data_IF_966437389916
#
_entry.id   IF_966437389916
#
_cell.length_a   1.000
_cell.length_b   1.000
_cell.length_c   1.000
_cell.angle_alpha   90.00
_cell.angle_beta   90.00
_cell.angle_gamma   90.00
#
_symmetry.space_group_name_H-M   'P 1'
#
loop_
_entity.id
_entity.type
_entity.pdbx_description
1 polymer ?
#
# COMPACT_ATOMS: atom_id res chain seq x y z
N UNK A 1 -24.50 7.96 -20.25
CA UNK A 1 -24.25 7.97 -21.36
C UNK A 1 -23.25 6.35 -21.23
N UNK A 2 -23.45 5.17 -22.51
CA UNK A 2 -23.53 3.95 -22.83
C UNK A 2 -22.32 3.41 -22.74
N UNK A 3 -21.43 3.14 -22.58
CA UNK A 3 -20.07 2.75 -22.78
C UNK A 3 -20.06 0.89 -22.92
N UNK A 4 -19.59 0.54 -24.47
CA UNK A 4 -19.05 -0.35 -24.47
C UNK A 4 -18.06 -1.56 -23.73
N UNK A 5 -17.88 -2.26 -23.37
CA UNK A 5 -17.11 -2.91 -23.03
C UNK A 5 -15.59 -2.76 -23.75
N UNK A 6 -15.20 -2.77 -24.73
CA UNK A 6 -13.67 -2.45 -25.17
C UNK A 6 -14.01 -0.58 -24.45
N UNK A 7 -14.49 0.06 -24.54
CA UNK A 7 -14.35 1.21 -24.44
C UNK A 7 -14.14 1.06 -22.86
N UNK A 8 -14.75 0.49 -21.64
CA UNK A 8 -14.17 0.91 -20.45
C UNK A 8 -13.02 0.05 -20.22
N UNK A 9 -12.73 -1.31 -20.88
CA UNK A 9 -11.18 -2.07 -21.02
C UNK A 9 -9.79 -0.87 -21.04
N UNK A 10 -10.61 0.14 -22.18
CA UNK A 10 -9.56 0.98 -22.62
C UNK A 10 -9.11 1.93 -21.13
N UNK A 11 -10.11 2.56 -20.60
CA UNK A 11 -10.54 3.34 -19.48
C UNK A 11 -9.51 2.68 -18.34
N UNK A 12 -9.48 1.57 -18.03
CA UNK A 12 -8.75 1.22 -17.16
C UNK A 12 -6.67 0.33 -16.91
N UNK A 13 -6.24 0.46 -16.64
CA UNK A 13 -5.45 -0.36 -16.64
C UNK A 13 -4.92 -1.60 -17.15
N UNK A 14 -4.34 -1.87 -18.03
CA UNK A 14 -4.00 -2.66 -18.67
C UNK A 14 -4.08 -4.61 -17.94
N UNK A 15 -3.62 -4.10 -16.94
CA UNK A 15 -3.90 -5.49 -15.82
C UNK A 15 -4.97 -5.50 -14.82
N UNK A 16 -5.78 -4.25 -15.25
CA UNK A 16 -6.87 -4.35 -14.75
C UNK A 16 -8.51 -4.71 -15.64
N UNK A 17 -7.94 -4.45 -16.79
CA UNK A 17 -9.15 -4.39 -17.93
C UNK A 17 -9.96 -5.66 -18.06
N UNK A 18 -9.57 -7.05 -17.44
CA UNK A 18 -10.01 -8.00 -17.68
C UNK A 18 -10.87 -8.16 -16.64
N UNK A 19 -11.35 -7.22 -15.74
CA UNK A 19 -11.78 -7.01 -14.29
C UNK A 19 -13.41 -6.84 -14.93
N UNK A 20 -13.73 -5.97 -15.94
CA UNK A 20 -15.09 -5.43 -16.62
C UNK A 20 -15.52 -6.72 -17.60
N UNK A 21 -16.33 -7.15 -17.21
CA UNK A 21 -17.04 -8.63 -17.94
C UNK A 21 -18.05 -8.16 -18.57
N UNK A 22 -18.78 -7.02 -18.36
CA UNK A 22 -19.88 -6.22 -19.17
C UNK A 22 -19.77 -4.92 -20.22
N UNK A 23 -20.33 -4.52 -20.79
CA UNK A 23 -20.64 -2.70 -21.22
C UNK A 23 -21.23 -2.34 -20.15
N UNK A 24 -21.05 -1.28 -19.69
CA UNK A 24 -21.25 -0.55 -18.54
C UNK A 24 -22.44 1.21 -19.19
N UNK A 25 -23.05 1.25 -18.36
CA UNK A 25 -23.70 2.85 -18.14
C UNK A 25 -23.00 3.60 -17.30
N UNK A 26 -22.39 4.35 -17.79
CA UNK A 26 -21.76 5.70 -17.15
C UNK A 26 -22.61 6.23 -15.69
N UNK A 27 -22.25 5.90 -14.63
CA UNK A 27 -23.13 6.25 -13.39
C UNK A 27 -23.08 8.02 -13.40
N UNK A 28 -22.03 8.53 -13.40
CA UNK A 28 -21.49 9.65 -13.70
C UNK A 28 -20.44 10.34 -14.54
N UNK A 29 -20.05 11.35 -14.74
CA UNK A 29 -19.15 12.18 -15.54
C UNK A 29 -18.71 13.48 -14.63
N UNK A 30 -17.79 13.82 -14.26
CA UNK A 30 -16.82 15.08 -13.83
C UNK A 30 -16.00 15.89 -14.41
N UNK A 31 -17.02 16.53 -15.46
CA UNK A 31 -16.36 17.14 -16.60
C UNK A 31 -14.97 17.82 -15.97
N UNK A 32 -13.50 17.62 -16.43
CA UNK A 32 -12.61 19.33 -16.07
C UNK A 32 -12.62 20.23 -17.24
N UNK A 33 -12.62 19.73 -18.60
CA UNK A 33 -13.23 20.48 -19.70
C UNK A 33 -13.82 19.85 -20.54
N UNK A 34 -14.23 20.77 -21.74
CA UNK A 34 -15.16 19.99 -22.62
C UNK A 34 -14.74 18.32 -22.98
N UNK A 35 -13.51 18.32 -23.59
CA UNK A 35 -12.69 16.88 -23.72
C UNK A 35 -11.89 15.94 -22.59
N UNK A 36 -12.48 16.62 -21.25
CA UNK A 36 -11.59 15.37 -20.53
C UNK A 36 -12.18 15.42 -18.73
N UNK A 37 -12.17 14.28 -18.26
CA UNK A 37 -13.01 14.69 -16.94
C UNK A 37 -12.40 13.18 -16.26
N UNK A 38 -13.18 13.02 -15.08
CA UNK A 38 -13.03 11.54 -14.09
C UNK A 38 -14.94 11.24 -14.51
N UNK A 39 -14.82 9.64 -14.80
CA UNK A 39 -15.77 8.70 -14.85
C UNK A 39 -16.32 8.44 -13.51
N UNK A 40 -17.44 7.72 -13.53
CA UNK A 40 -17.77 6.43 -12.65
C UNK A 40 -18.65 6.09 -13.62
N UNK A 41 -18.30 4.35 -13.61
CA UNK A 41 -19.17 3.60 -14.79
C UNK A 41 -19.26 2.33 -13.62
N UNK A 42 -20.64 1.46 -13.95
CA UNK A 42 -20.81 0.24 -13.27
C UNK A 42 -20.16 -0.89 -14.24
N UNK A 43 -19.73 -2.24 -13.71
CA UNK A 43 -19.15 -3.27 -14.24
C UNK A 43 -20.11 -4.41 -13.38
N UNK A 44 -20.44 -5.10 -12.98
CA UNK A 44 -21.11 -6.33 -12.25
C UNK A 44 -21.90 -5.08 -11.00
N UNK A 45 -21.01 -5.23 -9.76
CA UNK A 45 -21.30 -4.70 -8.77
C UNK A 45 -21.22 -3.21 -8.32
N UNK A 46 -19.70 -3.03 -8.94
CA UNK A 46 -18.70 -2.22 -9.04
C UNK A 46 -18.99 -0.54 -9.52
N UNK A 47 -18.29 0.12 -8.81
CA UNK A 47 -18.39 0.92 -9.22
C UNK A 47 -16.93 1.64 -9.64
N UNK A 48 -16.25 1.60 -11.18
CA UNK A 48 -14.60 1.94 -11.61
C UNK A 48 -15.05 3.34 -11.48
N UNK A 49 -13.75 3.89 -11.22
CA UNK A 49 -13.05 4.82 -11.53
C UNK A 49 -12.32 5.30 -12.49
N UNK A 50 -12.49 6.37 -13.48
CA UNK A 50 -11.76 6.33 -14.71
C UNK A 50 -11.62 7.85 -14.97
N UNK A 51 -10.08 8.51 -14.66
CA UNK A 51 -9.67 9.77 -15.32
C UNK A 51 -9.49 9.60 -16.86
N UNK A 52 -10.15 10.18 -17.80
CA UNK A 52 -10.36 10.39 -19.50
C UNK A 52 -10.27 11.43 -19.70
N UNK A 53 -10.10 11.28 -21.31
CA UNK A 53 -9.87 12.11 -22.44
C UNK A 53 -9.85 11.43 -23.64
N UNK A 54 -11.20 12.73 -24.42
CA UNK A 54 -11.70 13.01 -25.55
C UNK A 54 -10.47 13.27 -26.50
N UNK A 55 -10.21 11.78 -27.76
CA UNK A 55 -9.38 12.33 -28.72
C UNK A 55 -9.56 11.19 -29.49
N UNK A 56 -10.47 11.33 -30.70
CA UNK A 56 -11.10 10.90 -31.43
C UNK A 56 -11.74 9.58 -30.78
N UNK A 57 -11.97 9.23 -29.83
CA UNK A 57 -13.12 8.29 -29.38
C UNK A 57 -12.04 8.29 -27.76
N UNK A 58 -12.77 7.17 -26.32
CA UNK A 58 -12.75 7.88 -25.01
C UNK A 58 -11.16 7.30 -24.69
N UNK A 59 -10.58 7.36 -24.05
CA UNK A 59 -9.32 6.84 -23.73
C UNK A 59 -9.17 7.21 -21.96
N UNK A 60 -8.20 6.08 -21.29
CA UNK A 60 -7.63 6.69 -20.22
C UNK A 60 -6.23 8.26 -20.23
N UNK A 61 -6.63 8.39 -19.09
CA UNK A 61 -5.56 10.23 -19.08
C UNK A 61 -4.55 9.23 -18.85
N UNK A 62 -3.10 9.80 -19.10
CA UNK A 62 -2.08 9.98 -18.90
C UNK A 62 -1.35 10.96 -18.54
N UNK A 63 0.02 11.36 -17.79
CA UNK A 63 0.67 12.40 -17.43
C UNK A 63 0.83 13.55 -18.33
N UNK A 64 0.70 13.63 -19.73
CA UNK A 64 0.40 14.67 -20.52
C UNK A 64 -0.83 15.41 -20.79
N UNK A 65 -1.68 14.54 -20.07
CA UNK A 65 -2.96 15.67 -19.99
C UNK A 65 -3.21 16.38 -18.85
N UNK A 66 -2.93 16.22 -17.54
CA UNK A 66 -3.02 16.78 -16.96
C UNK A 66 -4.30 16.98 -16.10
N UNK A 67 -4.69 15.65 -15.91
CA UNK A 67 -6.43 15.63 -15.69
C UNK A 67 -6.59 15.96 -14.09
N UNK A 68 -5.57 15.11 -13.21
CA UNK A 68 -5.27 15.39 -11.66
C UNK A 68 -4.96 16.69 -11.22
N UNK A 69 -4.20 17.38 -12.02
CA UNK A 69 -3.52 18.76 -11.89
C UNK A 69 -4.96 19.59 -11.88
N UNK A 70 -4.90 19.82 -12.93
CA UNK A 70 -6.40 20.68 -13.57
C UNK A 70 -7.60 20.30 -12.23
N UNK A 71 -7.79 19.13 -12.34
CA UNK A 71 -9.12 18.74 -11.00
C UNK A 71 -8.72 19.36 -9.72
N UNK A 72 -7.98 19.33 -9.53
CA UNK A 72 -7.41 20.12 -8.00
C UNK A 72 -6.69 21.17 -8.39
N UNK A 73 -6.74 21.80 -9.39
CA UNK A 73 -6.03 23.43 -9.51
C UNK A 73 -7.12 24.49 -9.26
N UNK A 74 -8.64 23.65 -9.75
CA UNK A 74 -9.78 24.21 -9.68
C UNK A 74 -11.21 24.01 -8.37
N UNK A 75 -12.46 24.92 -8.75
CA UNK A 75 -13.39 24.15 -7.86
C UNK A 75 -13.49 23.21 -8.36
N UNK A 76 -14.01 21.90 -7.62
CA UNK A 76 -14.24 20.16 -7.77
C UNK A 76 -16.00 20.53 -8.40
N UNK A 77 -16.13 19.63 -9.78
CA UNK A 77 -17.46 19.25 -10.37
C UNK A 77 -18.56 19.04 -9.20
N UNK A 78 -19.67 19.54 -9.66
CA UNK A 78 -21.05 19.36 -8.64
C UNK A 78 -20.82 17.80 -8.49
N UNK A 79 -20.80 17.42 -6.62
CA UNK A 79 -21.45 15.88 -6.44
C UNK A 79 -19.73 15.26 -5.98
N UNK A 80 -18.88 16.13 -6.19
CA UNK A 80 -17.76 15.40 -5.62
C UNK A 80 -17.36 16.20 -4.23
N UNK A 81 -16.86 15.70 -3.20
CA UNK A 81 -16.83 16.13 -2.15
C UNK A 81 -14.80 16.24 -1.91
N UNK A 82 -14.62 17.25 -1.52
CA UNK A 82 -13.24 16.91 -1.14
C UNK A 82 -12.72 18.23 0.04
N UNK A 83 -11.69 17.74 0.93
CA UNK A 83 -11.11 17.87 2.10
C UNK A 83 -9.46 17.94 1.62
N UNK A 84 -9.11 18.11 0.04
CA UNK A 84 -7.58 18.03 -0.01
C UNK A 84 -7.59 19.77 -0.69
N UNK A 85 -6.63 20.37 0.06
CA UNK A 85 -6.87 22.01 -0.53
C UNK A 85 -6.67 22.38 -1.90
N UNK A 86 -7.46 23.40 -2.50
CA UNK A 86 -7.15 23.89 -3.57
C UNK A 86 -5.53 24.21 -4.04
N UNK A 87 -4.76 23.98 -5.19
CA UNK A 87 -3.96 24.39 -5.75
C UNK A 87 -3.09 24.88 -6.76
N UNK A 88 -2.05 25.38 -7.21
CA UNK A 88 -1.96 25.50 -8.49
C UNK A 88 -0.85 24.62 -8.99
N UNK A 89 -1.41 23.31 -9.88
CA UNK A 89 -1.02 22.38 -10.02
C UNK A 89 -0.19 22.27 -12.05
N UNK A 90 1.09 22.49 -12.30
CA UNK A 90 1.58 22.45 -13.57
C UNK A 90 2.02 21.57 -14.43
N UNK A 91 2.38 20.47 -13.46
CA UNK A 91 3.05 19.21 -14.35
C UNK A 91 2.23 18.30 -13.60
N UNK A 92 1.85 16.98 -13.99
CA UNK A 92 1.56 15.75 -13.14
C UNK A 92 2.23 14.43 -14.18
N UNK A 93 2.73 13.35 -13.25
CA UNK A 93 3.37 12.52 -13.81
C UNK A 93 3.09 10.85 -12.92
N UNK A 94 2.39 10.47 -13.76
CA UNK A 94 2.02 8.71 -13.39
C UNK A 94 3.11 7.97 -13.04
N UNK A 95 2.95 7.06 -12.07
CA UNK A 95 3.54 6.05 -11.46
C UNK A 95 3.65 5.01 -12.34
N UNK A 96 4.03 4.08 -13.07
CA UNK A 96 3.66 3.00 -13.78
C UNK A 96 4.18 1.68 -13.61
N UNK A 97 4.08 1.47 -12.08
CA UNK A 97 4.07 0.29 -11.37
C UNK A 97 2.61 -0.01 -11.18
N UNK A 98 2.73 -1.42 -11.23
CA UNK A 98 1.77 -2.14 -11.13
C UNK A 98 1.21 -2.17 -9.81
N UNK A 99 0.09 -1.00 -9.62
CA UNK A 99 -0.03 -1.09 -7.95
C UNK A 99 -2.18 -1.62 -8.08
N UNK A 100 -2.15 -1.92 -6.85
CA UNK A 100 -4.13 -2.02 -7.03
C UNK A 100 -5.04 -0.56 -7.50
N UNK A 101 -4.09 0.49 -6.97
CA UNK A 101 -4.89 1.62 -7.24
C UNK A 101 -3.65 2.52 -8.37
N UNK A 102 -4.17 3.59 -8.64
CA UNK A 102 -3.32 4.32 -9.54
C UNK A 102 -2.72 5.61 -9.04
N UNK A 103 -1.76 5.99 -9.04
CA UNK A 103 -0.73 7.12 -8.51
C UNK A 103 -0.37 8.30 -9.32
N UNK A 104 -0.45 9.15 -8.82
CA UNK A 104 -0.12 10.50 -9.78
C UNK A 104 1.00 11.36 -9.05
N UNK A 105 2.03 11.67 -9.74
CA UNK A 105 2.46 12.62 -8.71
C UNK A 105 2.53 14.37 -9.58
N UNK A 106 2.07 15.40 -8.39
CA UNK A 106 1.55 16.13 -8.63
C UNK A 106 2.79 17.20 -8.46
N UNK A 107 3.50 18.28 -9.60
CA UNK A 107 4.76 18.90 -9.51
C UNK A 107 5.53 18.21 -8.71
N UNK A 108 5.61 17.29 -8.03
CA UNK A 108 7.29 16.67 -7.30
C UNK A 108 7.05 16.66 -6.02
N UNK A 109 5.80 17.14 -5.43
CA UNK A 109 5.27 17.58 -3.89
C UNK A 109 3.91 16.93 -3.64
N UNK A 110 3.19 16.30 -4.50
CA UNK A 110 1.80 15.64 -3.71
C UNK A 110 2.08 14.16 -4.96
N UNK A 111 1.64 12.88 -4.01
CA UNK A 111 0.98 11.99 -4.40
C UNK A 111 -0.55 11.67 -4.32
N UNK A 112 -1.30 11.63 -5.58
CA UNK A 112 -2.69 11.43 -5.65
C UNK A 112 -2.96 9.83 -5.92
N UNK A 113 -3.37 9.19 -4.84
CA UNK A 113 -3.76 7.84 -5.21
C UNK A 113 -5.44 7.73 -5.62
N UNK A 114 -5.18 7.28 -7.04
CA UNK A 114 -6.82 7.18 -7.36
C UNK A 114 -7.13 6.17 -6.82
N UNK A 115 -8.43 5.61 -6.58
CA UNK A 115 -8.93 3.89 -6.32
C UNK A 115 -9.39 3.65 -7.66
N UNK A 116 -8.96 2.46 -7.60
CA UNK A 116 -9.68 1.79 -9.18
C UNK A 116 -11.29 1.54 -9.09
N UNK A 117 -11.98 1.59 -7.60
CA UNK A 117 -13.26 1.34 -7.74
C UNK A 117 -13.30 2.19 -6.36
N UNK A 118 -14.78 3.44 -6.87
CA UNK A 118 -15.31 3.52 -5.45
C UNK A 118 -15.96 2.85 -4.35
N UNK A 119 -15.44 3.18 -3.43
CA UNK A 119 -16.33 2.49 -2.08
C UNK A 119 -15.39 2.73 -0.37
N UNK A 120 -16.44 2.70 0.05
CA UNK A 120 -15.81 3.23 1.45
C UNK A 120 -14.31 2.55 1.85
N UNK A 121 -13.70 3.75 2.50
CA UNK A 121 -12.37 2.96 2.69
C UNK A 121 -11.96 3.17 3.95
N UNK A 122 -11.64 1.82 4.78
CA UNK A 122 -11.33 1.83 6.30
C UNK A 122 -9.48 2.62 5.94
N UNK A 123 -8.91 2.49 5.03
CA UNK A 123 -7.47 3.39 4.99
C UNK A 123 -7.57 4.73 4.93
N UNK A 124 -8.40 5.40 4.35
CA UNK A 124 -8.67 6.23 4.82
C UNK A 124 -8.68 7.05 6.18
N UNK A 125 -9.69 6.54 6.58
CA UNK A 125 -10.36 6.76 8.03
C UNK A 125 -8.91 6.34 9.20
N UNK A 126 -7.94 5.72 8.83
CA UNK A 126 -7.13 5.49 9.46
C UNK A 126 -5.78 6.41 9.32
N UNK A 127 -5.60 6.65 7.95
CA UNK A 127 -4.70 8.41 7.71
C UNK A 127 -5.55 9.37 8.22
N UNK A 128 -6.81 9.86 8.53
CA UNK A 128 -7.06 10.60 9.04
C UNK A 128 -6.93 10.43 10.67
N UNK A 129 -7.13 9.22 11.10
CA UNK A 129 -7.07 9.11 12.76
C UNK A 129 -5.82 9.23 13.12
N UNK A 130 -4.67 9.00 11.80
CA UNK A 130 -3.13 9.37 12.28
C UNK A 130 -2.78 10.33 12.13
N UNK A 131 -3.22 11.29 11.04
CA UNK A 131 -3.16 12.44 11.11
C UNK A 131 -3.18 13.54 12.02
N UNK A 132 -4.79 12.96 12.63
CA UNK A 132 -5.05 14.07 13.91
C UNK A 132 -4.55 13.63 14.84
N UNK A 133 -4.06 12.64 15.16
CA UNK A 133 -3.35 12.20 16.46
C UNK A 133 -1.63 12.21 15.74
N UNK A 134 -1.26 13.33 15.17
CA UNK A 134 0.05 13.86 14.64
C UNK A 134 1.07 12.68 14.82
N UNK A 135 0.87 11.68 14.10
CA UNK A 135 1.99 10.60 13.87
C UNK A 135 2.74 11.04 12.93
N UNK A 136 4.09 11.31 13.00
CA UNK A 136 5.21 11.90 12.37
C UNK A 136 5.52 10.83 11.22
N UNK A 137 5.04 9.64 11.27
CA UNK A 137 6.30 8.62 10.25
C UNK A 137 4.78 8.43 9.03
N UNK A 138 3.99 9.24 9.02
CA UNK A 138 3.19 8.90 7.51
C UNK A 138 3.15 10.14 7.03
N UNK A 139 3.40 9.71 5.64
CA UNK A 139 3.80 10.95 4.29
C UNK A 139 2.11 11.90 4.93
N UNK A 140 2.85 13.38 5.21
CA UNK A 140 1.47 13.97 5.83
C UNK A 140 -0.08 14.17 4.25
N UNK A 141 -1.01 13.56 4.69
CA UNK A 141 -2.26 13.50 4.60
C UNK A 141 -2.62 14.99 4.11
N UNK A 142 -3.35 14.99 3.17
CA UNK A 142 -3.46 16.65 2.81
C UNK A 142 -5.38 16.60 2.41
N UNK A 143 -5.46 15.21 1.68
CA UNK A 143 -7.02 15.07 1.95
C UNK A 143 -7.46 13.96 1.19
N UNK A 144 -8.91 13.80 1.15
CA UNK A 144 -9.27 12.80 0.14
C UNK A 144 -10.26 13.62 -0.52
N UNK A 145 -10.65 13.09 -1.63
CA UNK A 145 -11.96 13.17 -2.90
C UNK A 145 -12.96 12.09 -2.29
N UNK A 146 -14.63 12.31 -2.66
CA UNK A 146 -15.63 11.56 -2.11
C UNK A 146 -15.98 11.68 -3.36
N UNK A 147 -16.76 10.58 -4.21
CA UNK A 147 -18.61 10.53 -4.34
C UNK A 147 -19.26 10.16 -3.42
N UNK A 148 -20.40 10.75 -3.41
CA UNK A 148 -20.93 10.63 -2.20
C UNK A 148 -20.78 10.16 -0.95
N UNK A 149 -20.47 9.21 -0.34
CA UNK A 149 -19.98 8.73 0.88
C UNK A 149 -18.99 7.55 0.54
N UNK A 150 -18.27 7.14 -1.05
CA UNK A 150 -16.74 6.73 -1.43
C UNK A 150 -16.22 7.04 -1.48
N UNK A 151 -14.87 6.58 -1.45
CA UNK A 151 -13.37 7.41 -1.35
C UNK A 151 -12.94 7.18 -2.53
N UNK A 152 -12.95 8.03 -3.77
CA UNK A 152 -12.23 8.11 -5.26
C UNK A 152 -10.92 8.47 -5.47
N UNK A 153 -10.41 9.13 -4.38
CA UNK A 153 -8.82 9.33 -4.69
C UNK A 153 -8.38 10.40 -3.18
N UNK A 154 -7.43 9.66 -2.62
CA UNK A 154 -6.46 10.26 -1.45
C UNK A 154 -5.52 11.47 -2.15
N UNK A 155 -4.72 12.31 -1.11
CA UNK A 155 -4.01 12.89 -1.48
C UNK A 155 -2.92 13.04 -0.40
N UNK A 156 -1.54 12.69 -0.10
CA UNK A 156 -0.75 13.35 0.73
C UNK A 156 0.41 13.34 0.03
N UNK A 157 1.28 14.36 0.20
CA UNK A 157 2.93 14.50 0.43
C UNK A 157 3.79 13.47 0.09
N UNK A 158 4.10 14.08 -1.32
CA UNK A 158 5.48 13.03 -1.95
C UNK A 158 6.77 13.10 -1.51
N UNK A 159 7.41 11.85 -1.06
CA UNK A 159 8.66 12.09 -0.37
C UNK A 159 9.40 11.73 -1.44
N UNK A 160 10.12 12.71 -1.98
CA UNK A 160 11.01 12.39 -3.70
C UNK A 160 12.49 11.78 -2.83
N UNK A 161 12.90 10.59 -3.74
CA UNK A 161 13.94 9.84 -3.49
C UNK A 161 13.53 8.66 -2.61
N UNK A 162 12.74 8.86 -2.16
CA UNK A 162 12.15 7.38 -1.19
C UNK A 162 12.48 5.69 -2.08
N UNK A 163 12.76 4.83 -1.79
CA UNK A 163 12.55 3.93 -2.46
C UNK A 163 11.77 2.59 -1.02
N UNK A 164 11.32 1.72 -1.59
CA UNK A 164 10.14 0.63 -1.19
C UNK A 164 11.68 -0.36 -0.22
N UNK A 165 10.74 -1.04 1.29
CA UNK A 165 11.49 -1.57 1.42
C UNK A 165 12.31 -2.74 1.09
N UNK A 166 11.33 -3.41 0.40
CA UNK A 166 11.73 -4.80 -0.80
C UNK A 166 12.85 -4.42 -1.23
N UNK A 167 13.19 -2.86 -2.29
CA UNK A 167 14.80 -2.46 -2.31
C UNK A 167 15.58 -2.18 -0.72
N UNK A 168 15.69 -1.57 -0.39
CA UNK A 168 16.73 -1.04 0.61
C UNK A 168 16.61 -2.08 2.05
N UNK A 169 15.55 -2.57 1.72
CA UNK A 169 15.80 -4.33 3.02
C UNK A 169 16.87 -5.54 2.79
N UNK A 170 16.55 -5.49 1.56
CA UNK A 170 17.22 -6.58 0.72
C UNK A 170 19.21 -6.49 0.87
N UNK A 171 18.85 -5.47 0.60
CA UNK A 171 19.87 -4.65 0.52
C UNK A 171 20.86 -4.23 1.86
N UNK A 172 20.14 -4.49 2.98
CA UNK A 172 20.68 -4.66 4.22
C UNK A 172 20.97 -5.57 5.01
N UNK A 173 20.19 -7.23 3.92
CA UNK A 173 20.16 -8.10 4.65
C UNK A 173 21.49 -8.57 3.87
N UNK A 174 21.53 -8.28 2.58
CA UNK A 174 22.84 -8.73 1.54
C UNK A 174 24.12 -8.25 2.59
N UNK A 175 24.06 -6.86 3.03
CA UNK A 175 25.24 -6.34 3.94
C UNK A 175 25.63 -7.24 5.48
N UNK A 176 24.53 -7.44 5.92
CA UNK A 176 24.56 -7.99 7.34
C UNK A 176 24.20 -6.95 8.34
N UNK A 177 23.04 -5.63 7.75
CA UNK A 177 23.47 -4.66 8.45
C UNK A 177 22.17 -4.64 9.39
N UNK A 178 22.32 -4.51 10.93
CA UNK A 178 21.34 -4.82 12.24
C UNK A 178 21.56 -3.25 12.78
N UNK A 179 21.87 -2.28 11.93
CA UNK A 179 21.91 -0.94 12.30
C UNK A 179 20.95 -0.39 12.95
N UNK A 180 20.76 1.14 13.19
CA UNK A 180 19.95 2.14 14.01
C UNK A 180 18.52 1.50 13.15
N UNK A 181 17.92 1.33 12.10
CA UNK A 181 16.65 1.43 11.13
C UNK A 181 16.45 0.65 11.85
N UNK A 182 16.72 -0.59 12.24
CA UNK A 182 15.35 -1.45 13.18
C UNK A 182 14.96 -1.34 13.86
N UNK A 183 15.74 -0.41 14.95
CA UNK A 183 14.97 0.45 15.91
C UNK A 183 14.48 1.32 15.72
N UNK A 184 14.55 1.98 14.69
CA UNK A 184 13.45 2.97 14.24
C UNK A 184 12.36 2.43 13.84
N UNK A 185 12.36 1.84 13.14
CA UNK A 185 11.00 0.72 12.93
C UNK A 185 10.23 0.03 13.95
N UNK A 186 10.87 -0.41 14.40
CA UNK A 186 10.02 -0.69 16.19
C UNK A 186 9.24 1.02 17.02
N UNK A 187 10.29 1.39 16.87
CA UNK A 187 9.34 2.62 17.85
C UNK A 187 8.88 3.24 16.90
N UNK A 188 9.02 3.57 15.50
CA UNK A 188 7.67 4.00 14.79
C UNK A 188 6.30 3.02 14.10
N UNK A 189 6.81 1.79 14.76
CA UNK A 189 5.49 0.83 14.71
C UNK A 189 4.99 0.96 15.99
N UNK A 190 5.47 0.70 17.21
CA UNK A 190 4.77 1.28 18.20
C UNK A 190 4.01 2.89 17.95
N UNK A 191 4.65 3.62 17.70
CA UNK A 191 3.97 4.80 17.71
C UNK A 191 2.35 4.41 16.73
N UNK A 192 2.68 4.24 15.90
CA UNK A 192 2.07 3.96 14.67
C UNK A 192 0.57 3.30 15.64
N UNK A 193 1.03 2.13 16.47
CA UNK A 193 -0.18 1.68 17.01
C UNK A 193 -1.00 2.20 17.74
N UNK A 194 0.01 3.35 18.90
CA UNK A 194 -0.22 4.29 18.84
C UNK A 194 -1.63 5.25 18.93
N UNK A 195 -0.82 5.54 18.03
CA UNK A 195 -1.86 6.89 17.14
C UNK A 195 -3.09 6.06 16.60
N UNK A 196 -3.12 4.82 16.31
CA UNK A 196 -4.19 4.42 15.98
C UNK A 196 -5.56 3.42 16.57
N UNK A 197 -5.58 4.34 18.10
CA UNK A 197 -6.47 3.64 18.96
C UNK A 197 -7.29 2.51 18.37
N UNK A 198 -6.65 1.31 18.43
CA UNK A 198 -6.92 0.21 18.80
C UNK A 198 -7.43 -0.18 17.26
N UNK A 199 -7.11 0.06 16.06
CA UNK A 199 -6.74 0.12 14.83
C UNK A 199 -5.33 -0.77 14.65
N UNK A 200 -5.38 -1.65 13.46
CA UNK A 200 -4.14 -1.88 13.40
C UNK A 200 -3.88 -1.31 11.98
N UNK A 201 -2.67 -0.96 10.85
CA UNK A 201 -2.45 -1.15 9.49
C UNK A 201 -2.90 -2.76 8.82
N UNK A 202 -2.57 -3.81 9.50
CA UNK A 202 -3.76 -4.90 9.30
C UNK A 202 -2.70 -5.60 8.04
N UNK A 203 -1.82 -5.18 7.29
CA UNK A 203 -0.56 -5.39 6.29
C UNK A 203 0.63 -5.10 6.19
N UNK A 204 1.15 -5.33 7.43
CA UNK A 204 2.58 -4.08 7.44
C UNK A 204 3.51 -5.07 7.52
N UNK A 205 4.32 -4.80 5.99
CA UNK A 205 5.26 -5.08 5.76
C UNK A 205 6.30 -4.42 5.44
N UNK A 206 7.74 -4.73 4.65
CA UNK A 206 8.53 -3.87 4.66
C UNK A 206 8.59 -3.17 3.06
N UNK A 207 7.98 -4.09 2.40
CA UNK A 207 7.42 -2.81 1.15
C UNK A 207 6.35 -1.87 1.68
N UNK A 208 5.89 -1.75 2.76
CA UNK A 208 5.09 -0.51 2.68
C UNK A 208 6.29 0.21 4.02
N UNK A 209 7.18 0.24 4.01
CA UNK A 209 8.00 1.47 4.62
C UNK A 209 9.13 1.71 3.50
N UNK A 210 8.88 3.38 3.53
CA UNK A 210 9.54 3.94 2.45
C UNK A 210 10.87 4.46 2.95
N UNK A 211 12.16 4.64 2.78
CA UNK A 211 13.30 5.32 3.13
C UNK A 211 13.65 5.99 1.73
N UNK A 212 14.81 7.53 2.03
CA UNK A 212 15.50 7.56 1.51
C UNK A 212 17.14 6.92 1.45
N UNK A 213 18.06 7.33 0.51
CA UNK A 213 19.27 6.75 0.66
C UNK A 213 20.27 7.75 1.47
N UNK A 214 19.85 8.73 2.42
CA UNK A 214 20.18 9.38 2.68
C UNK A 214 20.23 9.98 4.24
N UNK A 215 19.03 9.75 3.98
CA UNK A 215 18.33 9.81 5.59
C UNK A 215 17.79 8.59 6.48
N UNK A 216 17.90 7.88 7.78
CA UNK A 216 17.32 7.17 8.46
C UNK A 216 16.06 7.19 8.81
N UNK A 217 15.17 8.34 8.48
CA UNK A 217 13.55 8.44 8.16
C UNK A 217 12.76 7.90 7.89
N UNK A 218 12.01 6.80 8.10
CA UNK A 218 11.24 5.73 7.70
C UNK A 218 9.44 6.27 7.93
N UNK A 219 9.27 6.51 6.44
CA UNK A 219 7.76 6.60 6.67
C UNK A 219 6.91 5.11 6.05
N UNK A 220 5.68 5.05 6.93
CA UNK A 220 4.83 4.17 6.36
C UNK A 220 3.55 4.64 5.30
N UNK A 221 2.95 3.49 4.45
CA UNK A 221 2.03 3.83 3.57
C UNK A 221 0.74 2.94 3.48
N UNK A 222 -0.01 2.79 3.07
CA UNK A 222 -0.57 2.02 1.99
C UNK A 222 -1.48 1.10 3.35
N UNK A 223 -2.39 1.92 4.07
CA UNK A 223 -2.96 1.42 5.42
C UNK A 223 -4.56 1.07 5.25
N UNK A 224 -4.58 0.70 3.47
CA UNK A 224 -5.63 -0.04 3.44
C UNK A 224 -5.97 -1.30 4.16
N UNK A 225 -5.12 -1.75 4.45
CA UNK A 225 -5.41 -3.27 5.31
C UNK A 225 -5.45 -4.50 4.13
N UNK A 226 -5.21 -5.32 4.67
CA UNK A 226 -5.36 -6.99 4.24
C UNK A 226 -6.76 -7.28 3.38
N UNK A 227 -6.31 -6.64 1.67
CA UNK A 227 -7.43 -6.92 1.21
C UNK A 227 -8.39 -8.48 1.20
N UNK A 228 -7.51 -9.60 1.46
CA UNK A 228 -8.47 -11.01 1.77
C UNK A 228 -9.17 -11.16 2.85
N UNK A 229 -8.21 -10.06 3.98
CA UNK A 229 -9.15 -9.80 5.52
C UNK A 229 -10.73 -9.64 5.71
N UNK A 230 -11.26 -10.55 6.47
CA UNK A 230 -12.74 -10.03 6.73
C UNK A 230 -12.17 -9.07 8.24
N UNK A 231 -13.65 -8.37 7.61
CA UNK A 231 -13.58 -7.11 8.85
C UNK A 231 -13.56 -7.51 10.43
N UNK A 232 -13.33 -8.62 10.88
CA UNK A 232 -13.59 -9.12 12.05
C UNK A 232 -11.97 -9.93 12.31
N UNK A 233 -11.13 -9.88 11.89
CA UNK A 233 -9.59 -10.22 12.30
C UNK A 233 -9.24 -9.41 13.62
N UNK A 234 -9.06 -9.85 14.44
CA UNK A 234 -9.04 -9.07 15.56
C UNK A 234 -7.86 -7.71 15.66
N UNK A 235 -8.25 -7.00 15.62
CA UNK A 235 -7.25 -5.41 15.63
C UNK A 235 -6.26 -5.60 16.82
N UNK A 236 -5.51 -6.55 16.87
CA UNK A 236 -4.44 -6.75 17.70
C UNK A 236 -2.97 -6.23 17.34
N UNK A 237 -2.55 -5.65 17.51
CA UNK A 237 -1.20 -5.15 17.30
C UNK A 237 -0.14 -6.45 17.50
N UNK A 238 -0.29 -7.18 17.41
CA UNK A 238 0.56 -8.69 17.86
C UNK A 238 0.62 -8.80 15.81
N UNK A 239 -0.82 -8.62 15.61
CA UNK A 239 -0.45 -9.09 13.79
C UNK A 239 0.09 -7.86 12.94
N UNK A 240 0.70 -6.94 13.28
CA UNK A 240 1.45 -6.19 12.60
C UNK A 240 2.95 -6.63 12.97
N UNK A 241 2.91 -6.58 14.42
CA UNK A 241 4.34 -7.19 14.67
C UNK A 241 4.86 -8.94 14.42
N UNK A 242 3.65 -9.85 13.70
CA UNK A 242 3.87 -10.71 13.13
C UNK A 242 3.96 -10.54 11.70
N UNK A 243 3.85 -10.21 11.25
CA UNK A 243 3.11 -9.61 9.77
C UNK A 243 4.65 -9.11 9.59
N UNK A 244 5.48 -7.93 10.12
CA UNK A 244 6.92 -7.66 9.41
C UNK A 244 7.71 -8.24 10.39
N UNK A 245 7.68 -9.45 11.12
CA UNK A 245 8.90 -10.18 11.47
C UNK A 245 8.30 -11.55 10.68
N UNK A 246 7.51 -11.59 9.84
CA UNK A 246 7.76 -12.90 8.59
C UNK A 246 8.10 -12.02 7.24
N UNK A 247 7.80 -10.77 7.70
CA UNK A 247 8.52 -10.10 5.93
C UNK A 247 10.09 -10.18 6.15
N UNK A 248 10.48 -9.94 7.63
CA UNK A 248 11.92 -10.14 7.49
C UNK A 248 12.09 -12.11 6.79
N UNK A 249 11.90 -12.95 6.68
CA UNK A 249 11.87 -13.73 6.26
C UNK A 249 11.78 -13.84 5.22
N UNK A 250 10.91 -13.31 4.60
CA UNK A 250 10.87 -13.14 2.76
C UNK A 250 12.04 -12.30 2.42
N UNK A 251 12.35 -11.22 3.25
CA UNK A 251 13.68 -10.42 2.41
C UNK A 251 14.70 -11.31 2.65
N UNK A 252 14.68 -11.79 3.60
CA UNK A 252 15.76 -13.02 3.79
C UNK A 252 15.66 -13.67 2.62
N UNK A 253 14.35 -14.47 2.05
CA UNK A 253 14.38 -15.53 0.38
C UNK A 253 14.66 -14.51 -0.14
N UNK A 254 13.96 -13.54 -0.86
CA UNK A 254 14.42 -12.29 -1.58
C UNK A 254 16.49 -12.58 -1.92
N UNK A 255 16.85 -12.07 -0.54
CA UNK A 255 18.70 -12.56 -0.41
C UNK A 255 19.33 -13.15 -1.00
N UNK A 256 18.98 -14.93 -0.34
CA UNK A 256 18.90 -15.74 -1.02
C UNK A 256 18.79 -15.98 -2.79
N UNK A 257 17.52 -15.87 -3.13
CA UNK A 257 17.49 -15.69 -4.74
C UNK A 257 18.11 -15.32 -5.55
N UNK A 258 18.67 -14.24 -4.68
CA UNK A 258 19.65 -13.22 -5.48
C UNK A 258 21.26 -13.10 -5.22
N UNK A 259 21.32 -14.30 -4.74
CA UNK A 259 22.91 -14.88 -4.54
C UNK A 259 23.62 -14.71 -3.41
N UNK A 260 22.65 -14.41 -2.03
CA UNK A 260 23.49 -14.26 -0.80
C UNK A 260 23.58 -15.50 -0.37
N UNK A 261 24.47 -15.65 0.82
CA UNK A 261 25.13 -16.54 1.81
C UNK A 261 23.63 -16.70 2.06
N UNK A 262 23.31 -18.43 2.20
CA UNK A 262 21.95 -18.50 3.50
C UNK A 262 22.39 -18.63 4.85
N UNK A 263 23.45 -19.36 5.26
CA UNK A 263 23.76 -19.11 6.63
C UNK A 263 24.12 -17.68 7.30
N UNK A 264 24.66 -16.76 6.44
CA UNK A 264 24.13 -15.15 6.74
C UNK A 264 23.23 -14.47 7.03
N UNK A 265 22.41 -14.87 6.02
CA UNK A 265 20.76 -14.66 5.55
C UNK A 265 20.13 -15.18 6.95
N UNK A 266 20.07 -16.46 7.27
CA UNK A 266 19.42 -17.26 8.32
C UNK A 266 19.45 -16.37 9.69
N UNK A 267 21.34 -16.41 9.85
CA UNK A 267 21.60 -15.42 10.83
C UNK A 267 20.73 -13.97 11.51
N UNK A 268 20.72 -13.16 9.50
CA UNK A 268 20.30 -11.86 9.73
C UNK A 268 18.99 -11.53 10.24
N UNK A 269 18.23 -12.50 9.58
CA UNK A 269 16.51 -12.60 9.94
C UNK A 269 16.34 -12.91 11.42
N UNK A 270 17.06 -14.03 12.23
CA UNK A 270 16.79 -14.27 13.74
C UNK A 270 17.17 -12.80 14.68
N UNK A 271 18.85 -12.59 14.08
CA UNK A 271 18.76 -11.38 15.14
C UNK A 271 17.69 -9.75 14.58
N UNK A 272 17.45 -9.59 13.55
CA UNK A 272 16.59 -8.41 13.40
C UNK A 272 14.93 -8.99 13.65
N UNK A 273 14.52 -10.16 13.49
CA UNK A 273 13.57 -9.99 14.33
C UNK A 273 13.68 -9.64 15.77
N UNK A 274 14.32 -10.53 16.82
CA UNK A 274 14.78 -10.24 17.98
C UNK A 274 14.75 -8.29 18.65
N UNK A 275 15.95 -7.85 17.44
CA UNK A 275 15.93 -6.01 17.61
C UNK A 275 14.56 -5.67 17.54
N UNK A 276 13.73 -5.86 16.64
CA UNK A 276 12.75 -5.43 16.45
C UNK A 276 12.02 -5.67 17.64
N UNK A 277 11.36 -6.75 17.75
CA UNK A 277 10.55 -7.09 18.84
C UNK A 277 11.24 -6.69 20.21
N UNK A 278 12.27 -6.84 20.76
CA UNK A 278 12.23 -6.43 21.98
C UNK A 278 12.78 -4.92 21.99
N UNK A 279 12.86 -3.86 20.70
CA UNK A 279 12.58 -2.81 20.96
C UNK A 279 10.93 -2.35 20.57
N UNK A 280 10.25 -2.89 20.13
CA UNK A 280 8.94 -2.55 19.99
C UNK A 280 8.30 -2.40 21.72
N UNK A 281 8.59 -3.39 22.42
CA UNK A 281 7.87 -4.17 23.67
C UNK A 281 8.83 -3.59 24.70
N UNK A 282 9.80 -2.42 24.04
CA UNK A 282 10.58 -1.68 24.70
C UNK A 282 10.77 -2.44 26.25
N UNK A 283 11.95 -3.26 25.69
CA UNK A 283 12.43 -4.33 26.52
C UNK A 283 11.23 -5.27 27.69
N UNK A 284 10.16 -5.15 28.12
CA UNK A 284 8.92 -5.71 28.43
C UNK A 284 9.08 -7.04 28.18
N UNK A 285 8.54 -7.93 28.76
CA UNK A 285 8.00 -9.38 28.44
C UNK A 285 6.92 -9.83 27.67
N UNK A 286 6.37 -10.20 26.35
CA UNK A 286 5.42 -10.43 25.58
C UNK A 286 5.68 -11.89 24.83
N UNK A 287 4.29 -12.30 24.51
CA UNK A 287 4.57 -14.15 24.22
C UNK A 287 4.67 -13.92 22.80
N UNK A 288 6.07 -14.08 22.90
CA UNK A 288 6.97 -15.02 21.84
C UNK A 288 6.34 -16.10 21.07
N UNK A 289 5.51 -16.84 21.98
CA UNK A 289 4.73 -18.19 21.32
C UNK A 289 3.44 -18.12 20.19
N UNK A 290 2.92 -17.02 21.08
CA UNK A 290 1.66 -16.17 20.28
C UNK A 290 2.25 -15.34 18.63
N UNK A 291 3.45 -14.87 18.75
CA UNK A 291 4.08 -14.26 17.83
C UNK A 291 4.43 -15.24 16.85
N UNK A 292 5.28 -16.13 17.21
CA UNK A 292 5.61 -17.25 15.86
C UNK A 292 4.58 -18.28 15.24
N UNK A 293 3.74 -18.32 16.46
CA UNK A 293 1.94 -19.03 16.14
C UNK A 293 1.41 -18.20 14.98
N UNK A 294 1.55 -16.85 14.98
CA UNK A 294 0.66 -16.05 14.17
C UNK A 294 1.49 -16.13 13.30
N UNK A 295 2.69 -15.79 12.75
CA UNK A 295 3.33 -15.69 11.69
C UNK A 295 2.99 -16.98 10.77
N UNK A 296 3.33 -18.16 11.27
CA UNK A 296 2.97 -19.60 11.28
C UNK A 296 1.73 -19.40 9.89
N UNK A 297 0.79 -19.12 10.60
CA UNK A 297 -1.12 -18.82 10.01
C UNK A 297 -1.09 -18.07 8.96
N UNK A 298 0.01 -16.92 8.93
CA UNK A 298 0.17 -15.98 7.98
C UNK A 298 0.65 -16.55 6.89
N UNK A 299 1.78 -16.89 7.15
CA UNK A 299 2.99 -17.19 5.99
C UNK A 299 1.94 -18.68 5.31
N UNK A 300 1.07 -19.54 5.94
CA UNK A 300 0.30 -20.26 5.59
C UNK A 300 -0.85 -19.94 4.33
N UNK A 301 -1.21 -18.64 5.24
CA UNK A 301 -2.15 -18.20 4.04
C UNK A 301 -1.42 -17.12 2.87
N UNK A 302 -0.42 -16.67 3.22
CA UNK A 302 0.54 -15.73 1.82
C UNK A 302 1.02 -16.94 0.58
N UNK A 303 0.83 -18.67 1.16
CA UNK A 303 1.48 -19.72 0.49
C UNK A 303 0.17 -19.77 -0.62
N UNK A 304 -0.80 -20.19 0.16
CA UNK A 304 -2.09 -20.32 -0.64
C UNK A 304 -2.41 -19.21 -1.57
N UNK A 305 -2.07 -17.85 -1.24
CA UNK A 305 -2.25 -16.79 -2.19
C UNK A 305 -1.56 -16.56 -3.11
N UNK A 306 0.40 -17.28 -3.04
CA UNK A 306 0.80 -17.11 -4.15
C UNK A 306 0.36 -18.13 -5.00
N UNK A 307 0.57 -19.49 -4.50
CA UNK A 307 -0.34 -20.97 -5.22
C UNK A 307 -1.35 -20.44 -6.63
N UNK A 308 -2.41 -19.63 -5.80
CA UNK A 308 -3.37 -19.17 -7.01
C UNK A 308 -3.25 -17.64 -7.61
N UNK A 309 -2.51 -16.93 -7.59
CA UNK A 309 -2.38 -15.46 -8.08
C UNK A 309 -1.37 -14.92 -8.08
N UNK A 310 0.15 -15.30 -7.63
CA UNK A 310 1.40 -15.02 -7.91
C UNK A 310 2.55 -16.48 -7.78
N UNK A 311 2.42 -17.15 -8.65
CA UNK A 311 3.01 -18.68 -8.74
C UNK A 311 4.72 -18.15 -8.39
N UNK A 312 5.12 -16.93 -9.15
CA UNK A 312 6.66 -16.75 -8.94
C UNK A 312 6.90 -16.26 -7.77
N UNK A 313 6.37 -16.02 -6.67
CA UNK A 313 6.54 -15.37 -5.48
C UNK A 313 6.38 -16.39 -4.26
N UNK A 314 6.09 -18.14 -4.62
CA UNK A 314 5.81 -18.92 -4.06
C UNK A 314 7.01 -19.28 -2.84
N UNK A 315 8.14 -19.51 -3.99
CA UNK A 315 9.77 -19.74 -2.98
C UNK A 315 9.44 -19.03 -1.64
N UNK A 316 9.20 -17.72 -1.44
CA UNK A 316 9.17 -16.44 -0.15
C UNK A 316 8.74 -17.49 1.21
N UNK A 317 7.24 -17.42 1.20
CA UNK A 317 6.92 -17.83 2.54
C UNK A 317 7.32 -20.11 2.33
N UNK A 318 7.54 -20.13 1.24
CA UNK A 318 8.01 -21.95 1.22
C UNK A 318 9.23 -21.63 2.58
N UNK A 319 10.19 -20.74 2.13
CA UNK A 319 11.42 -20.56 2.32
C UNK A 319 10.75 -19.81 4.02
N UNK A 320 10.12 -18.93 4.37
CA UNK A 320 9.90 -18.95 5.47
C UNK A 320 9.10 -19.97 6.66
N UNK A 321 8.14 -21.01 5.93
CA UNK A 321 7.78 -21.81 6.65
C UNK A 321 8.84 -22.84 6.81
N UNK A 322 9.14 -23.13 6.08
CA UNK A 322 10.57 -24.42 6.32
C UNK A 322 11.30 -23.79 7.26
N UNK A 323 11.70 -22.58 7.24
CA UNK A 323 12.68 -22.12 8.41
C UNK A 323 12.30 -21.67 9.90
N UNK A 324 11.27 -20.69 9.85
CA UNK A 324 10.26 -21.07 10.85
C UNK A 324 10.21 -22.47 11.91
N UNK A 325 10.23 -23.80 10.81
CA UNK A 325 10.05 -24.90 11.55
C UNK A 325 11.30 -25.79 12.33
N UNK A 326 12.58 -25.06 11.15
CA UNK A 326 13.99 -25.50 11.76
C UNK A 326 14.20 -24.95 13.05
N UNK A 327 13.28 -23.46 13.22
CA UNK A 327 14.28 -22.64 14.55
C UNK A 327 13.07 -23.23 15.68
N UNK A 328 12.10 -24.31 15.38
CA UNK A 328 10.64 -25.18 16.32
C UNK A 328 9.58 -24.26 16.71
N UNK A 329 9.45 -22.92 15.61
CA UNK A 329 7.92 -22.25 15.82
C UNK A 329 6.90 -23.07 15.58
N UNK A 330 5.98 -23.34 16.57
CA UNK A 330 5.33 -23.99 16.38
C UNK A 330 5.21 -25.13 17.33
N UNK A 331 6.54 -25.55 17.63
CA UNK A 331 6.66 -26.96 18.62
C UNK A 331 6.27 -26.81 19.75
N UNK A 332 5.48 -26.74 20.98
CA UNK A 332 4.84 -26.70 21.82
C UNK A 332 5.59 -27.86 22.99
#
# INVERSE_FOLDING_TARGET
MHLSKAQCQVLLPASRAEQIKSCSDVSVDFPVSDSAGVLIFESGTKNFIAPYVKDKGIRRAQSNDGITAQLLSNSLPPGLRSTIPVGNYSSERFIAVDQSNESVILDESIIVKWQLTAQKSVGAHKEEVLSDNKFAHMPELLGNIYWQDKLIASANKYIPGTTDGWTWCVQKAKENDLGPWLDNLAILTAAMHHCLEGLIHGDFHVGQILKTAYSDQLWVIDFEGDPLSSNEEAAEPLRDIASMCASFFHVGAVAIKHGANSEVIKAWIVSAEKIFTTKYFDANSFDVIAIHSLMLTLEARELKYADKFLPQWRYAPEFAIAYMKELGYGSN
#
